data_IF_161829315352
#
_entry.id   IF_161829315352
#
_cell.length_a   1.000
_cell.length_b   1.000
_cell.length_c   1.000
_cell.angle_alpha   90.00
_cell.angle_beta   90.00
_cell.angle_gamma   90.00
#
_symmetry.space_group_name_H-M   'P 1'
#
loop_
_entity.id
_entity.type
_entity.pdbx_description
1 polymer ?
#
# COMPACT_ATOMS: atom_id res chain seq x y z
N UNK A 1 -23.05 55.73 -6.38
CA UNK A 1 -23.07 55.04 -7.27
C UNK A 1 -22.24 54.35 -7.82
N UNK A 2 -20.66 54.54 -8.87
CA UNK A 2 -20.00 53.87 -9.24
C UNK A 2 -19.27 53.06 -8.35
N UNK A 3 -19.06 53.62 -6.85
CA UNK A 3 -18.07 53.04 -6.16
C UNK A 3 -19.15 51.73 -5.38
N UNK A 4 -19.82 51.70 -5.24
CA UNK A 4 -20.97 50.67 -4.89
C UNK A 4 -20.99 49.42 -6.10
N UNK A 5 -20.84 49.33 -7.14
CA UNK A 5 -20.94 48.49 -8.34
C UNK A 5 -19.17 47.67 -8.16
N UNK A 6 -18.29 48.63 -7.79
CA UNK A 6 -16.83 48.13 -7.49
C UNK A 6 -16.37 47.01 -6.61
N UNK A 7 -17.47 46.91 -5.56
CA UNK A 7 -17.22 46.38 -4.30
C UNK A 7 -17.76 45.11 -4.48
N UNK A 8 -18.95 44.38 -5.52
CA UNK A 8 -19.81 44.04 -5.80
C UNK A 8 -19.32 42.40 -6.53
N UNK A 9 -17.71 42.88 -7.25
CA UNK A 9 -16.91 41.53 -7.39
C UNK A 9 -16.64 41.21 -6.45
N UNK A 10 -16.70 40.15 -5.62
CA UNK A 10 -15.95 39.50 -4.41
C UNK A 10 -15.34 38.50 -5.27
N UNK A 11 -13.79 39.31 -5.42
CA UNK A 11 -12.79 38.38 -6.38
C UNK A 11 -12.59 36.92 -5.30
N UNK A 12 -12.96 35.95 -5.52
CA UNK A 12 -12.82 34.68 -4.81
C UNK A 12 -11.31 34.58 -4.31
N UNK A 13 -10.56 34.23 -3.46
CA UNK A 13 -9.30 34.47 -3.48
C UNK A 13 -8.73 33.02 -3.72
N UNK A 14 -9.31 31.73 -4.14
CA UNK A 14 -9.32 30.55 -4.65
C UNK A 14 -9.73 30.35 -5.93
N UNK A 15 -9.12 30.19 -7.25
CA UNK A 15 -9.14 30.21 -7.93
C UNK A 15 -8.35 29.23 -8.74
N UNK A 16 -9.12 28.80 -10.51
CA UNK A 16 -7.88 28.09 -10.49
C UNK A 16 -6.79 28.76 -10.62
N UNK A 17 -6.21 29.78 -10.93
CA UNK A 17 -5.23 30.63 -11.21
C UNK A 17 -4.44 30.52 -10.18
N UNK A 18 -5.26 30.71 -8.73
CA UNK A 18 -4.40 30.93 -7.40
C UNK A 18 -4.10 29.98 -6.99
N UNK A 19 -4.81 28.80 -7.11
CA UNK A 19 -4.61 27.57 -6.45
C UNK A 19 -3.34 26.96 -6.78
N UNK A 20 -2.50 26.23 -5.73
CA UNK A 20 -1.30 25.18 -5.77
C UNK A 20 -1.66 24.97 -7.16
N UNK A 21 -0.69 25.13 -7.94
CA UNK A 21 -0.29 25.10 -9.37
C UNK A 21 0.16 23.26 -9.33
N UNK A 22 0.86 22.32 -9.22
CA UNK A 22 1.25 21.04 -8.67
C UNK A 22 -0.11 20.02 -8.74
N UNK A 23 -1.33 21.08 -7.69
CA UNK A 23 -2.98 19.93 -7.38
C UNK A 23 -3.35 20.09 -8.77
N UNK A 24 -3.27 20.71 -9.58
CA UNK A 24 -3.84 21.37 -11.25
C UNK A 24 -3.36 20.04 -11.87
N UNK A 25 -2.23 19.29 -11.69
CA UNK A 25 -1.09 18.29 -12.82
C UNK A 25 -1.57 16.95 -12.43
N UNK A 26 -2.44 16.93 -11.06
CA UNK A 26 -2.65 15.39 -10.66
C UNK A 26 -3.90 15.13 -11.63
N UNK A 27 -2.96 14.02 -11.70
CA UNK A 27 -4.22 12.76 -12.77
C UNK A 27 -4.24 11.62 -11.50
N UNK A 28 -5.32 11.24 -11.53
CA UNK A 28 -5.55 9.86 -10.85
C UNK A 28 -6.76 8.98 -11.57
N UNK A 29 -6.53 8.24 -12.28
CA UNK A 29 -7.44 7.75 -13.17
C UNK A 29 -8.57 6.36 -12.49
N UNK A 30 -7.85 6.22 -11.04
CA UNK A 30 -8.82 5.20 -10.43
C UNK A 30 -10.15 6.02 -10.08
N UNK A 31 -9.93 7.30 -9.83
CA UNK A 31 -11.43 8.16 -9.53
C UNK A 31 -11.56 9.33 -10.86
N UNK A 32 -11.32 8.98 -11.84
CA UNK A 32 -11.44 10.05 -12.83
C UNK A 32 -12.49 10.19 -14.04
N UNK A 33 -12.46 10.88 -14.77
CA UNK A 33 -13.95 10.82 -15.66
C UNK A 33 -14.57 9.62 -16.25
N UNK A 34 -13.56 8.65 -16.46
CA UNK A 34 -14.13 7.31 -17.23
C UNK A 34 -14.70 6.65 -16.10
N UNK A 35 -14.69 6.73 -14.42
CA UNK A 35 -15.19 6.25 -13.75
C UNK A 35 -16.06 7.02 -13.01
N UNK A 36 -16.57 8.09 -13.08
CA UNK A 36 -17.96 8.73 -13.10
C UNK A 36 -18.55 8.49 -14.12
N UNK A 37 -18.25 8.02 -15.72
CA UNK A 37 -19.09 8.17 -16.79
C UNK A 37 -19.57 6.98 -16.78
N UNK A 38 -19.00 5.83 -16.22
CA UNK A 38 -19.36 4.13 -15.52
C UNK A 38 -20.29 4.39 -14.67
N UNK A 39 -19.76 4.99 -13.40
CA UNK A 39 -21.52 5.33 -12.25
C UNK A 39 -22.87 5.92 -13.36
N UNK A 40 -22.33 6.89 -14.06
CA UNK A 40 -23.83 7.33 -14.56
C UNK A 40 -24.18 6.35 -15.53
N UNK A 41 -23.43 5.39 -16.39
CA UNK A 41 -24.19 4.47 -16.97
C UNK A 41 -24.71 3.19 -15.87
N UNK A 42 -24.50 3.06 -15.14
CA UNK A 42 -25.22 2.43 -14.29
C UNK A 42 -26.30 2.68 -13.26
N UNK A 43 -26.24 3.79 -13.33
CA UNK A 43 -27.34 4.74 -13.11
C UNK A 43 -28.73 4.24 -14.26
N UNK A 44 -27.78 4.96 -15.09
CA UNK A 44 -28.93 4.84 -16.29
C UNK A 44 -29.60 3.68 -16.77
N UNK A 45 -28.49 2.50 -15.92
CA UNK A 45 -29.66 1.00 -16.58
C UNK A 45 -30.19 0.41 -15.27
N UNK A 46 -30.05 1.31 -14.19
CA UNK A 46 -30.95 1.33 -13.35
C UNK A 46 -32.46 1.73 -13.39
N UNK A 47 -32.74 3.09 -14.38
CA UNK A 47 -33.44 3.66 -14.28
C UNK A 47 -34.14 3.39 -15.35
N UNK A 48 -33.84 1.63 -16.19
CA UNK A 48 -34.19 1.21 -17.09
C UNK A 48 -33.77 1.69 -18.52
N UNK A 49 -32.57 2.78 -18.53
CA UNK A 49 -32.75 3.18 -19.87
C UNK A 49 -31.85 1.68 -21.05
N UNK A 50 -32.10 1.52 -22.04
CA UNK A 50 -31.98 0.67 -22.95
C UNK A 50 -30.11 0.68 -23.13
N UNK A 51 -29.57 -0.37 -22.71
CA UNK A 51 -28.12 -0.15 -23.61
C UNK A 51 -27.63 -1.33 -24.35
N UNK A 52 -26.48 -1.26 -25.04
CA UNK A 52 -25.80 -3.15 -25.84
C UNK A 52 -25.53 -4.13 -24.90
N UNK A 53 -25.16 -3.68 -23.60
CA UNK A 53 -25.16 -3.95 -22.48
C UNK A 53 -25.87 -3.87 -21.07
N UNK A 54 -26.01 -5.49 -20.10
CA UNK A 54 -26.54 -5.33 -19.44
C UNK A 54 -26.47 -4.58 -17.54
N UNK A 55 -24.44 -4.74 -17.28
CA UNK A 55 -24.21 -4.10 -16.33
C UNK A 55 -22.76 -3.72 -16.51
N UNK A 56 -22.27 -2.59 -15.41
CA UNK A 56 -20.85 -1.95 -15.95
C UNK A 56 -19.94 -3.02 -14.95
N UNK A 57 -18.93 -3.94 -15.50
CA UNK A 57 -17.67 -4.47 -14.57
C UNK A 57 -16.77 -3.23 -14.02
N UNK A 58 -16.92 -3.29 -12.79
CA UNK A 58 -15.84 -2.14 -12.39
C UNK A 58 -14.17 -2.66 -11.74
N UNK A 59 -13.73 -2.53 -12.67
CA UNK A 59 -11.82 -2.89 -12.66
C UNK A 59 -11.04 -1.83 -12.24
N UNK A 60 -11.55 -0.76 -11.86
CA UNK A 60 -10.81 0.50 -11.62
C UNK A 60 -10.32 0.18 -10.38
N UNK A 61 -10.65 -0.55 -9.28
CA UNK A 61 -10.16 -0.21 -7.57
C UNK A 61 -10.01 -2.14 -7.33
N UNK A 62 -9.40 -2.47 -6.41
CA UNK A 62 -9.18 -3.73 -6.29
C UNK A 62 -10.02 -3.68 -4.45
N UNK A 63 -11.35 -3.93 -4.57
CA UNK A 63 -12.12 -4.00 -3.39
C UNK A 63 -12.74 -5.62 -3.14
N UNK A 64 -11.91 -6.34 -2.40
CA UNK A 64 -12.23 -7.51 -2.49
C UNK A 64 -13.81 -7.57 -1.30
N UNK A 65 -14.00 -6.86 -0.58
CA UNK A 65 -15.67 -7.07 0.05
C UNK A 65 -16.66 -6.33 -0.90
N UNK A 66 -16.55 -4.95 -1.63
CA UNK A 66 -17.29 -5.15 -2.81
C UNK A 66 -17.39 -5.90 -3.97
N UNK A 67 -16.59 -7.08 -4.18
CA UNK A 67 -15.93 -8.06 -4.88
C UNK A 67 -16.93 -9.16 -4.43
N UNK A 68 -17.51 -9.04 -3.18
CA UNK A 68 -18.06 -10.26 -2.57
C UNK A 68 -17.36 -11.22 -1.65
N UNK A 69 -15.98 -10.47 -1.30
CA UNK A 69 -15.51 -11.63 -0.48
C UNK A 69 -15.89 -10.98 0.96
N UNK A 70 -15.79 -12.58 1.67
CA UNK A 70 -16.90 -12.18 3.34
C UNK A 70 -15.52 -11.78 3.76
N UNK A 71 -16.11 -10.84 4.97
CA UNK A 71 -15.01 -10.45 6.33
C UNK A 71 -14.89 -11.64 7.09
N UNK A 72 -13.57 -11.76 7.69
CA UNK A 72 -13.07 -12.68 8.71
C UNK A 72 -13.29 -12.40 9.73
N UNK A 73 -14.24 -13.59 10.64
CA UNK A 73 -15.11 -12.99 11.34
C UNK A 73 -14.28 -12.93 12.85
N UNK A 74 -12.64 -13.45 12.66
CA UNK A 74 -11.91 -13.19 14.06
C UNK A 74 -11.89 -11.98 13.81
N UNK A 75 -11.78 -10.81 13.23
CA UNK A 75 -11.35 -9.69 12.88
C UNK A 75 -12.26 -9.13 13.70
N UNK A 76 -13.62 -9.05 12.97
CA UNK A 76 -14.61 -8.57 13.46
C UNK A 76 -14.88 -8.63 14.75
N UNK A 77 -14.72 -9.85 15.52
CA UNK A 77 -15.10 -10.15 16.33
C UNK A 77 -14.50 -9.08 17.50
N UNK A 78 -12.69 -8.99 17.07
CA UNK A 78 -12.21 -8.41 18.36
C UNK A 78 -12.63 -6.63 18.01
N UNK A 79 -12.33 -6.25 17.01
CA UNK A 79 -13.12 -5.07 16.56
C UNK A 79 -13.86 -4.90 17.36
N UNK A 80 -15.14 -5.61 17.25
CA UNK A 80 -16.33 -5.23 17.92
C UNK A 80 -16.24 -5.13 19.51
N UNK A 81 -14.85 -6.17 20.73
CA UNK A 81 -14.71 -6.20 21.23
C UNK A 81 -14.02 -5.14 22.28
N UNK A 82 -13.32 -4.91 21.30
CA UNK A 82 -12.50 -3.37 21.55
C UNK A 82 -13.16 -1.87 21.53
N UNK A 83 -14.40 -1.59 20.28
CA UNK A 83 -15.10 -1.12 20.62
C UNK A 83 -16.28 -0.62 21.43
N UNK A 84 -17.04 -1.90 21.98
CA UNK A 84 -17.91 -1.83 22.88
C UNK A 84 -17.34 -3.09 23.86
N UNK A 85 -16.59 -2.39 25.25
CA UNK A 85 -16.11 -3.14 26.03
C UNK A 85 -16.95 -3.98 26.87
N UNK A 86 -18.32 -4.09 27.42
CA UNK A 86 -19.21 -4.92 27.04
C UNK A 86 -19.20 -6.21 26.64
N UNK A 87 -19.04 -6.23 25.49
CA UNK A 87 -19.50 -7.58 24.87
C UNK A 87 -18.19 -8.68 25.57
N UNK A 88 -16.84 -7.71 26.14
CA UNK A 88 -16.18 -8.93 26.88
C UNK A 88 -16.31 -10.03 28.08
N UNK A 89 -17.61 -9.50 28.49
CA UNK A 89 -18.13 -10.67 29.16
C UNK A 89 -18.90 -11.23 28.51
N UNK A 90 -19.62 -11.22 27.57
CA UNK A 90 -19.97 -11.79 26.85
C UNK A 90 -20.18 -13.37 26.50
N UNK A 91 -20.42 -14.66 26.59
CA UNK A 91 -19.80 -15.82 26.74
C UNK A 91 -20.03 -16.20 25.14
N UNK A 92 -20.32 -15.94 23.97
CA UNK A 92 -20.58 -16.12 22.44
C UNK A 92 -19.07 -15.80 21.66
N UNK A 93 -18.42 -14.87 22.77
CA UNK A 93 -17.23 -14.83 21.72
C UNK A 93 -16.28 -15.30 22.46
N UNK A 94 -15.18 -15.90 21.34
CA UNK A 94 -14.17 -17.07 21.65
C UNK A 94 -12.97 -16.24 23.09
N UNK A 95 -12.65 -16.77 23.69
CA UNK A 95 -11.94 -16.84 24.84
C UNK A 95 -10.17 -16.14 23.68
N UNK A 96 -9.85 -16.11 23.13
CA UNK A 96 -8.72 -16.14 22.48
C UNK A 96 -9.16 -14.15 21.98
N UNK A 97 -10.46 -14.36 21.34
CA UNK A 97 -10.55 -12.85 20.64
C UNK A 97 -11.07 -11.84 21.41
N UNK A 98 -11.08 -12.78 23.16
CA UNK A 98 -11.38 -11.47 24.21
C UNK A 98 -9.80 -11.53 24.45
N UNK A 99 -8.76 -12.18 25.07
CA UNK A 99 -7.85 -12.23 25.27
C UNK A 99 -7.17 -11.34 24.66
N UNK A 100 -6.87 -11.15 23.32
CA UNK A 100 -6.45 -10.02 22.23
C UNK A 100 -7.45 -8.54 22.57
N UNK A 101 -8.38 -8.78 22.68
CA UNK A 101 -8.83 -7.62 22.66
C UNK A 101 -8.51 -6.87 23.95
N UNK A 102 -8.37 -7.23 25.09
CA UNK A 102 -8.03 -7.05 26.31
C UNK A 102 -6.57 -6.39 26.51
N UNK A 103 -5.18 -7.35 25.96
CA UNK A 103 -3.95 -6.81 25.21
C UNK A 103 -3.63 -5.83 24.60
N UNK A 104 -4.67 -5.46 23.68
CA UNK A 104 -4.72 -4.31 22.64
C UNK A 104 -5.40 -2.95 23.91
N UNK A 105 -6.43 -3.05 24.31
CA UNK A 105 -7.42 -1.95 25.43
C UNK A 105 -6.01 -1.64 26.02
N UNK A 106 -5.48 -2.73 26.84
CA UNK A 106 -4.65 -2.19 28.29
C UNK A 106 -3.17 -1.39 27.18
N UNK A 107 -3.09 -1.46 26.05
CA UNK A 107 -1.85 -0.71 25.31
C UNK A 107 -2.15 0.76 24.81
N UNK A 108 -3.65 0.89 24.83
CA UNK A 108 -3.83 2.36 24.71
C UNK A 108 -4.50 3.26 25.64
N UNK A 109 -4.25 4.20 25.57
CA UNK A 109 -4.72 5.73 26.57
C UNK A 109 -5.89 5.13 27.27
N UNK A 110 -5.98 5.26 28.37
CA UNK A 110 -7.71 5.63 29.08
C UNK A 110 -8.31 3.59 28.45
N UNK A 111 -8.08 2.82 28.18
CA UNK A 111 -7.97 1.64 28.07
C UNK A 111 -9.14 1.67 26.37
N UNK A 112 -9.02 2.67 25.34
CA UNK A 112 -9.92 2.72 24.96
C UNK A 112 -9.19 2.87 23.57
N UNK A 113 -9.95 2.57 22.42
CA UNK A 113 -9.61 2.87 20.58
C UNK A 113 -9.88 3.91 20.24
N UNK A 114 -10.53 4.74 20.86
CA UNK A 114 -10.94 6.29 21.00
C UNK A 114 -9.84 7.25 21.17
N UNK A 115 -8.75 6.71 21.84
CA UNK A 115 -7.85 7.56 22.49
C UNK A 115 -6.69 7.71 21.31
N UNK A 116 -5.69 8.94 20.97
CA UNK A 116 -4.14 8.31 20.28
C UNK A 116 -3.96 7.75 20.66
N UNK A 117 -2.97 7.39 19.44
CA UNK A 117 -1.63 6.69 19.92
C UNK A 117 -0.08 7.57 19.48
N UNK A 118 0.43 6.61 19.66
CA UNK A 118 2.21 7.52 19.37
C UNK A 118 2.08 7.29 18.13
N UNK A 119 2.74 8.45 17.43
CA UNK A 119 2.57 9.04 16.11
C UNK A 119 3.33 7.57 15.26
N UNK A 120 4.24 6.89 15.67
CA UNK A 120 4.64 5.51 15.25
C UNK A 120 3.85 4.18 14.79
N UNK A 121 2.69 4.55 16.08
CA UNK A 121 1.76 3.40 16.16
C UNK A 121 1.91 2.74 17.37
N UNK A 122 1.05 2.04 18.07
CA UNK A 122 1.23 1.25 19.19
C UNK A 122 2.01 0.85 19.55
N UNK A 123 3.02 0.70 20.97
CA UNK A 123 3.89 -0.66 20.99
C UNK A 123 4.20 -1.83 20.54
N UNK A 124 3.18 -2.45 21.23
CA UNK A 124 2.71 -3.70 21.51
C UNK A 124 2.88 -4.54 19.88
N UNK A 125 1.73 -3.48 18.66
CA UNK A 125 1.30 -3.58 17.43
C UNK A 125 2.72 -3.55 16.77
N UNK A 126 3.91 -2.50 17.19
CA UNK A 126 4.85 -2.50 16.20
C UNK A 126 5.89 -3.30 16.86
N UNK A 127 5.69 -4.00 17.59
CA UNK A 127 6.68 -5.45 18.34
C UNK A 127 6.35 -6.67 17.54
N UNK A 128 4.34 -6.42 17.01
CA UNK A 128 4.10 -7.40 16.78
C UNK A 128 3.99 -7.97 15.17
N UNK A 129 4.43 -6.64 14.38
CA UNK A 129 4.95 -6.41 12.97
C UNK A 129 5.93 -6.97 13.05
N UNK A 130 6.81 -6.50 13.64
CA UNK A 130 8.19 -6.52 13.47
C UNK A 130 8.84 -8.32 14.04
N UNK A 131 7.97 -9.16 14.44
CA UNK A 131 7.87 -10.26 15.12
C UNK A 131 7.42 -10.74 13.55
N UNK A 132 6.36 -10.18 13.07
CA UNK A 132 5.85 -10.96 11.82
C UNK A 132 7.16 -11.05 10.58
N UNK A 133 7.40 -10.02 10.30
CA UNK A 133 8.28 -9.50 9.55
C UNK A 133 9.71 -10.71 9.17
N UNK A 134 10.15 -10.57 10.88
CA UNK A 134 11.01 -11.69 11.46
C UNK A 134 10.74 -13.00 10.81
N UNK A 135 9.62 -13.81 11.51
CA UNK A 135 9.28 -14.68 10.99
C UNK A 135 9.30 -15.06 9.40
N UNK A 136 8.55 -14.42 8.50
CA UNK A 136 8.10 -14.58 7.26
C UNK A 136 9.95 -14.10 6.54
N UNK A 137 10.93 -13.84 6.74
CA UNK A 137 11.81 -13.37 6.43
C UNK A 137 13.09 -14.63 7.01
N UNK A 138 12.27 -15.96 7.36
CA UNK A 138 13.37 -16.87 7.77
C UNK A 138 14.26 -16.48 8.91
N UNK A 139 14.14 -15.34 10.04
CA UNK A 139 14.01 -15.58 11.57
C UNK A 139 15.35 -13.71 10.94
N UNK A 140 15.61 -13.01 10.01
CA UNK A 140 16.05 -12.04 9.82
C UNK A 140 15.50 -11.04 10.69
N UNK A 141 16.41 -10.30 11.57
CA UNK A 141 16.14 -9.29 12.76
C UNK A 141 15.14 -8.34 11.98
N UNK A 142 14.29 -8.02 12.96
CA UNK A 142 13.37 -6.53 12.82
C UNK A 142 13.40 -5.76 13.66
N UNK A 143 13.75 -4.62 13.73
CA UNK A 143 13.67 -3.16 14.52
C UNK A 143 12.37 -2.94 14.73
N UNK A 144 11.30 -2.92 16.29
CA UNK A 144 10.11 -2.32 15.96
C UNK A 144 10.21 -0.92 16.08
N UNK A 145 11.23 -0.24 16.57
CA UNK A 145 11.90 0.86 16.01
C UNK A 145 11.78 1.57 14.58
N UNK A 146 11.54 0.63 13.56
CA UNK A 146 11.87 0.74 12.07
C UNK A 146 10.67 0.90 11.64
N UNK A 147 9.42 0.34 12.48
CA UNK A 147 8.33 0.01 11.84
C UNK A 147 7.32 1.38 12.49
N UNK A 148 6.64 1.87 11.34
CA UNK A 148 5.77 2.93 11.28
C UNK A 148 4.34 2.33 10.52
N UNK A 149 2.93 2.75 12.01
CA UNK A 149 1.99 2.17 11.45
C UNK A 149 1.43 3.45 10.63
N UNK A 150 0.64 3.06 9.44
CA UNK A 150 0.16 4.00 8.45
C UNK A 150 -1.18 3.75 8.10
N UNK A 151 -1.68 4.85 7.75
CA UNK A 151 -3.38 4.92 7.28
C UNK A 151 -3.64 4.39 5.30
N UNK A 152 -3.27 3.04 6.15
CA UNK A 152 -2.63 1.72 4.33
C UNK A 152 -1.25 2.55 4.05
N UNK A 153 -1.01 1.56 3.15
CA UNK A 153 0.37 1.73 2.60
C UNK A 153 0.37 3.07 1.74
N UNK A 154 -0.60 3.72 0.97
CA UNK A 154 -0.48 4.87 0.57
C UNK A 154 -0.64 5.91 1.11
N UNK A 155 -0.45 6.39 2.69
CA UNK A 155 -0.25 7.01 3.35
C UNK A 155 1.30 7.08 3.79
N UNK A 156 2.28 5.68 3.73
CA UNK A 156 3.37 5.27 3.94
C UNK A 156 4.17 5.79 2.63
N UNK A 157 3.44 5.20 1.53
CA UNK A 157 4.39 5.60 0.41
C UNK A 157 4.01 7.35 0.16
N UNK A 158 3.12 7.77 0.22
CA UNK A 158 3.39 9.95 0.03
C UNK A 158 4.20 10.36 1.04
N UNK A 159 3.95 9.62 2.24
CA UNK A 159 4.69 9.93 3.33
C UNK A 159 6.13 10.20 2.46
N UNK A 160 7.41 8.95 2.14
CA UNK A 160 8.36 8.74 2.30
C UNK A 160 8.59 9.24 0.74
N UNK A 161 7.66 9.65 -0.46
CA UNK A 161 8.10 10.43 -1.70
C UNK A 161 8.04 11.89 -0.93
N UNK A 162 7.30 12.55 0.28
CA UNK A 162 7.25 13.77 0.72
C UNK A 162 8.79 14.00 1.16
N UNK A 163 9.39 13.07 2.14
CA UNK A 163 10.56 13.44 2.70
C UNK A 163 11.55 13.23 1.23
N UNK A 164 11.31 12.80 0.35
CA UNK A 164 12.44 12.31 -0.44
C UNK A 164 12.73 13.13 -1.24
N UNK A 165 11.48 13.76 -1.91
CA UNK A 165 11.35 15.08 -2.90
C UNK A 165 12.26 16.31 -1.99
N UNK A 166 13.06 17.18 -3.08
CA UNK A 166 13.71 18.25 -2.86
C UNK A 166 14.73 18.51 -4.10
N UNK A 167 14.99 19.89 -4.06
CA UNK A 167 15.66 20.37 -5.40
C UNK A 167 14.83 21.43 -6.31
N UNK A 168 15.34 21.96 -7.19
CA UNK A 168 14.78 22.96 -7.82
C UNK A 168 15.31 22.75 -9.61
N UNK A 169 14.34 22.65 -10.59
CA UNK A 169 14.92 22.35 -11.79
C UNK A 169 15.52 21.58 -12.22
N UNK A 170 16.84 21.64 -12.50
CA UNK A 170 17.15 20.29 -12.78
C UNK A 170 18.14 19.40 -11.52
N UNK A 171 17.94 20.06 -9.94
CA UNK A 171 18.08 19.18 -9.00
C UNK A 171 17.35 18.73 -8.33
N UNK A 172 15.77 18.79 -9.05
CA UNK A 172 14.71 17.92 -8.42
C UNK A 172 14.78 16.65 -8.65
N UNK A 173 14.33 15.84 -7.65
CA UNK A 173 14.21 14.21 -6.92
C UNK A 173 13.24 13.88 -8.08
N UNK A 174 14.07 12.88 -9.27
CA UNK A 174 13.51 11.85 -9.95
C UNK A 174 13.26 10.75 -9.27
N UNK A 175 12.24 10.53 -9.57
CA UNK A 175 11.71 9.14 -8.59
C UNK A 175 10.99 8.10 -9.89
N UNK A 176 11.78 6.81 -9.96
CA UNK A 176 11.62 6.23 -10.84
C UNK A 176 10.38 4.94 -10.74
N UNK A 177 9.53 5.19 -11.68
CA UNK A 177 8.29 4.04 -11.36
C UNK A 177 7.84 3.42 -12.62
N UNK A 178 7.88 1.85 -12.72
CA UNK A 178 7.08 1.02 -13.57
C UNK A 178 5.97 1.18 -14.23
N UNK A 179 5.69 0.55 -15.49
CA UNK A 179 4.93 1.14 -16.72
C UNK A 179 4.27 -0.29 -17.10
N UNK A 180 3.73 -0.94 -17.15
CA UNK A 180 2.13 0.12 -16.35
C UNK A 180 2.74 -0.23 -14.72
N UNK A 181 1.77 0.78 -13.70
CA UNK A 181 1.78 0.70 -12.60
C UNK A 181 0.37 1.57 -11.50
N UNK A 182 0.51 1.34 -10.29
CA UNK A 182 -0.02 1.44 -9.55
C UNK A 182 -0.69 3.36 -9.63
N UNK A 183 -1.88 4.10 -10.33
CA UNK A 183 -1.64 5.63 -10.20
C UNK A 183 -1.73 6.32 -9.06
N UNK A 184 -1.44 5.80 -7.65
CA UNK A 184 -0.95 6.49 -6.56
C UNK A 184 0.56 7.11 -6.85
N UNK A 185 1.03 6.88 -7.49
CA UNK A 185 2.96 6.84 -7.73
C UNK A 185 2.64 8.19 -8.59
N UNK A 186 2.33 8.06 -9.75
CA UNK A 186 2.45 9.33 -10.79
C UNK A 186 1.46 10.68 -9.91
N UNK A 187 0.69 10.51 -9.08
CA UNK A 187 -0.27 11.61 -8.98
C UNK A 187 0.47 11.86 -7.85
N UNK A 188 0.82 11.25 -7.03
CA UNK A 188 1.68 12.26 -5.34
C UNK A 188 3.36 12.53 -6.00
N UNK A 189 3.52 11.74 -6.89
CA UNK A 189 5.04 12.96 -7.79
C UNK A 189 4.33 13.79 -8.35
N UNK A 190 3.60 14.22 -9.00
CA UNK A 190 2.86 15.11 -9.64
C UNK A 190 2.72 16.50 -8.28
N UNK A 191 1.55 15.94 -7.50
CA UNK A 191 1.44 16.77 -6.32
C UNK A 191 2.63 17.43 -5.15
N UNK A 192 3.98 16.36 -5.42
CA UNK A 192 4.85 16.91 -4.37
C UNK A 192 5.91 17.64 -5.77
N UNK A 193 5.66 18.01 -6.79
CA UNK A 193 5.97 18.48 -7.62
C UNK A 193 7.66 17.99 -8.11
N UNK A 194 7.79 16.53 -7.87
CA UNK A 194 9.10 15.87 -7.83
C UNK A 194 8.71 15.15 -9.58
N UNK A 195 9.80 14.68 -10.36
CA UNK A 195 9.53 14.41 -11.85
C UNK A 195 9.60 12.99 -11.45
N UNK A 196 8.55 12.34 -12.69
CA UNK A 196 8.41 11.26 -13.18
C UNK A 196 9.42 10.78 -13.99
N UNK A 197 10.36 9.30 -13.16
CA UNK A 197 10.95 8.68 -14.76
C UNK A 197 9.86 7.18 -14.31
N UNK A 198 9.89 7.16 -15.81
CA UNK A 198 8.97 5.66 -16.46
C UNK A 198 10.14 4.96 -16.78
N UNK A 199 10.22 3.86 -16.79
CA UNK A 199 10.91 2.29 -16.65
C UNK A 199 9.68 0.92 -17.01
N UNK A 200 9.67 0.75 -18.57
CA UNK A 200 8.85 0.10 -18.85
C UNK A 200 8.76 -1.63 -18.76
N UNK A 201 8.03 -2.15 -18.11
CA UNK A 201 8.22 -3.22 -17.71
C UNK A 201 8.03 -4.06 -19.52
N UNK A 202 8.72 -5.42 -20.01
CA UNK A 202 8.88 -6.19 -20.94
C UNK A 202 7.50 -7.20 -20.22
N UNK A 203 6.57 -7.04 -21.64
CA UNK A 203 5.26 -7.31 -21.77
C UNK A 203 5.52 -8.83 -22.54
N UNK A 204 6.41 -9.01 -23.73
CA UNK A 204 6.60 -10.32 -23.96
C UNK A 204 7.50 -11.08 -23.70
N UNK A 205 7.91 -11.17 -21.79
CA UNK A 205 8.82 -11.52 -20.84
C UNK A 205 7.66 -11.84 -19.85
N UNK A 206 6.42 -11.49 -19.74
CA UNK A 206 5.33 -11.87 -18.73
C UNK A 206 5.01 -10.46 -17.67
N UNK A 207 5.67 -9.27 -18.24
CA UNK A 207 5.74 -8.13 -17.36
C UNK A 207 6.97 -8.05 -16.63
N UNK A 208 8.00 -8.91 -17.11
CA UNK A 208 9.60 -9.15 -16.14
C UNK A 208 10.17 -7.48 -16.14
N UNK A 209 10.45 -6.90 -15.55
CA UNK A 209 11.67 -5.92 -15.09
C UNK A 209 12.78 -6.23 -15.81
N UNK A 210 13.68 -4.94 -16.75
CA UNK A 210 14.80 -5.54 -17.23
C UNK A 210 16.03 -4.16 -16.83
N UNK A 211 17.20 -4.85 -16.68
CA UNK A 211 18.25 -4.13 -15.57
C UNK A 211 18.47 -2.81 -16.57
N UNK A 212 18.90 -3.50 -18.10
CA UNK A 212 19.00 -2.66 -18.84
C UNK A 212 18.01 -1.28 -19.50
N UNK A 213 16.96 -1.81 -18.97
CA UNK A 213 15.84 -0.53 -19.28
C UNK A 213 15.63 0.28 -17.50
N UNK A 214 16.19 -0.18 -16.28
CA UNK A 214 16.64 0.93 -15.79
C UNK A 214 17.54 1.64 -16.32
N UNK A 215 18.57 1.54 -16.21
CA UNK A 215 19.85 1.76 -16.99
C UNK A 215 19.57 2.52 -17.85
N UNK A 216 18.59 2.87 -18.86
CA UNK A 216 18.13 3.31 -19.69
C UNK A 216 18.23 4.88 -19.83
N UNK A 217 16.69 4.30 -18.63
CA UNK A 217 15.46 5.48 -18.26
C UNK A 217 16.38 6.37 -17.22
N UNK A 218 17.06 5.85 -16.66
CA UNK A 218 18.08 6.65 -15.32
C UNK A 218 18.96 7.43 -16.02
N UNK A 219 19.71 7.37 -17.01
CA UNK A 219 20.90 7.58 -18.00
C UNK A 219 20.25 9.23 -18.34
N UNK A 220 19.05 8.56 -18.92
CA UNK A 220 18.02 9.78 -19.56
C UNK A 220 17.53 11.02 -19.07
N UNK A 221 17.06 10.32 -17.45
CA UNK A 221 16.66 11.31 -16.79
C UNK A 221 17.64 12.49 -16.20
N UNK A 222 18.86 11.68 -15.79
CA UNK A 222 20.26 12.74 -15.93
C UNK A 222 20.33 13.80 -16.25
N UNK A 223 19.71 14.10 -17.53
CA UNK A 223 19.87 14.89 -18.48
C UNK A 223 18.90 16.61 -17.85
N UNK A 224 18.13 16.33 -16.89
CA UNK A 224 16.76 17.02 -16.93
C UNK A 224 16.64 17.06 -15.63
N UNK A 225 16.86 15.96 -14.06
CA UNK A 225 16.64 15.83 -13.00
C UNK A 225 17.52 15.21 -12.28
N UNK A 226 17.75 14.79 -10.83
CA UNK A 226 18.73 13.97 -9.81
C UNK A 226 17.32 13.07 -9.58
N UNK A 227 17.68 11.60 -10.40
CA UNK A 227 17.33 10.38 -9.99
C UNK A 227 17.56 10.05 -8.64
N UNK A 228 16.86 9.62 -7.49
CA UNK A 228 17.34 9.41 -6.17
C UNK A 228 16.46 8.24 -5.88
N UNK A 229 15.25 7.70 -6.44
CA UNK A 229 14.40 6.92 -5.79
C UNK A 229 13.97 5.82 -6.77
N UNK A 230 14.13 4.80 -6.86
CA UNK A 230 13.48 3.54 -7.54
C UNK A 230 12.11 3.18 -6.80
N UNK A 231 11.18 2.73 -7.22
CA UNK A 231 10.02 1.94 -6.91
C UNK A 231 9.84 0.75 -7.52
N UNK A 232 9.74 -0.60 -6.76
CA UNK A 232 9.16 -1.25 -7.35
C UNK A 232 7.91 -2.32 -6.78
N UNK A 233 7.09 -2.52 -7.55
CA UNK A 233 5.79 -3.13 -6.89
C UNK A 233 6.00 -4.74 -7.57
N UNK A 234 6.04 -5.40 -6.46
CA UNK A 234 6.13 -6.69 -6.13
C UNK A 234 5.58 -7.64 -5.19
N UNK A 235 4.39 -8.15 -5.27
CA UNK A 235 3.38 -8.58 -6.90
C UNK A 235 3.62 -7.42 -7.41
N UNK A 236 3.24 -7.56 -9.00
CA UNK A 236 2.89 -6.14 -9.70
C UNK A 236 1.61 -6.07 -9.55
N UNK A 237 1.29 -4.67 -9.49
CA UNK A 237 -0.07 -3.86 -9.86
C UNK A 237 0.08 -2.95 -11.03
N UNK A 238 -0.72 -3.40 -12.07
CA UNK A 238 -1.66 -4.26 -12.70
C UNK A 238 -1.16 -5.61 -12.73
N UNK A 239 -0.16 -6.38 -13.62
CA UNK A 239 0.34 -6.75 -13.88
C UNK A 239 0.56 -8.35 -13.37
N UNK A 240 0.70 -8.51 -12.44
CA UNK A 240 0.40 -9.51 -11.32
C UNK A 240 1.89 -10.09 -11.30
N UNK A 241 3.00 -10.42 -11.90
CA UNK A 241 4.23 -10.49 -11.80
C UNK A 241 4.60 -10.34 -10.86
N UNK A 242 5.54 -11.90 -10.47
CA UNK A 242 6.29 -12.00 -9.41
C UNK A 242 7.82 -11.81 -9.88
N UNK A 243 8.80 -11.23 -8.81
CA UNK A 243 10.20 -10.80 -8.95
C UNK A 243 10.91 -12.39 -8.23
N UNK A 244 11.42 -12.63 -9.08
CA UNK A 244 12.42 -14.25 -8.71
C UNK A 244 13.38 -13.39 -7.98
N UNK A 245 14.17 -14.26 -6.96
CA UNK A 245 15.17 -13.85 -6.05
C UNK A 245 16.50 -13.09 -6.65
N UNK A 246 16.59 -13.85 -8.16
CA UNK A 246 17.79 -13.39 -8.88
C UNK A 246 17.86 -11.80 -9.42
N UNK A 247 16.55 -12.07 -9.69
CA UNK A 247 16.14 -10.28 -10.51
C UNK A 247 15.75 -9.34 -9.11
N UNK A 248 15.70 -9.74 -7.80
CA UNK A 248 15.52 -8.86 -6.44
C UNK A 248 16.90 -8.59 -6.51
N UNK A 249 17.94 -9.16 -6.27
CA UNK A 249 19.75 -9.16 -6.51
C UNK A 249 19.93 -7.95 -7.09
N UNK A 250 19.67 -8.64 -8.58
CA UNK A 250 19.96 -6.95 -9.46
C UNK A 250 19.60 -5.67 -9.52
N UNK A 251 18.27 -5.80 -9.04
CA UNK A 251 17.44 -4.47 -8.75
C UNK A 251 18.61 -3.89 -7.01
N UNK A 252 18.71 -4.54 -6.48
CA UNK A 252 19.40 -4.08 -5.24
C UNK A 252 20.89 -3.86 -5.67
N UNK A 253 21.69 -4.56 -6.34
CA UNK A 253 22.83 -4.15 -6.77
C UNK A 253 22.69 -3.01 -8.09
N UNK A 254 21.98 -2.88 -8.82
CA UNK A 254 21.90 -1.75 -9.84
C UNK A 254 21.32 -0.53 -8.57
N UNK A 255 20.35 0.06 -7.48
CA UNK A 255 20.20 0.45 -6.49
C UNK A 255 21.69 0.94 -5.78
N UNK A 256 22.28 -0.04 -5.19
CA UNK A 256 23.46 0.32 -4.58
C UNK A 256 24.85 1.05 -6.19
N UNK A 257 24.76 0.17 -6.93
CA UNK A 257 25.60 1.13 -7.55
C UNK A 257 24.97 2.52 -8.19
N UNK A 258 23.95 2.73 -7.99
CA UNK A 258 23.46 4.32 -9.27
C UNK A 258 22.93 5.38 -7.11
N UNK A 259 23.63 4.95 -6.18
CA UNK A 259 22.89 5.43 -5.30
C UNK A 259 21.54 5.22 -5.07
N UNK A 260 20.89 4.79 -5.43
CA UNK A 260 19.03 5.01 -5.09
C UNK A 260 18.13 4.38 -4.27
N UNK A 261 17.85 5.16 -3.38
CA UNK A 261 17.08 4.99 -2.66
C UNK A 261 15.66 3.87 -2.96
N UNK A 262 15.59 2.65 -2.19
CA UNK A 262 14.73 1.63 -2.81
C UNK A 262 13.52 1.88 -1.94
N UNK A 263 12.13 1.86 -2.81
CA UNK A 263 10.91 1.95 -2.31
C UNK A 263 10.16 0.50 -2.41
N UNK A 264 10.02 -0.28 -1.95
CA UNK A 264 9.22 -1.70 -2.13
C UNK A 264 7.82 -1.93 -1.44
N UNK A 265 7.32 -1.60 -2.98
CA UNK A 265 5.67 -1.98 -2.12
C UNK A 265 5.20 -3.25 -2.52
N UNK A 266 4.82 -4.17 -1.23
CA UNK A 266 4.80 -5.51 -0.99
C UNK A 266 3.72 -5.60 -0.46
N UNK A 267 2.17 -4.68 -0.88
CA UNK A 267 1.14 -4.95 -0.72
C UNK A 267 0.56 -6.70 -1.10
N UNK A 268 1.04 -7.26 -2.04
CA UNK A 268 0.47 -8.12 -2.26
C UNK A 268 1.14 -9.89 -2.10
N UNK A 269 2.02 -9.28 -1.08
CA UNK A 269 3.20 -10.35 -0.90
C UNK A 269 2.36 -11.61 -0.63
N UNK A 270 1.22 -12.10 -0.50
CA UNK A 270 0.41 -13.36 -0.61
C UNK A 270 -0.37 -13.56 -1.63
N UNK A 271 -0.67 -12.41 -2.38
CA UNK A 271 -0.99 -12.92 -3.87
C UNK A 271 -0.38 -13.86 -4.57
N UNK A 272 0.36 -14.94 -4.72
CA UNK A 272 0.85 -15.71 -5.47
C UNK A 272 0.32 -16.62 -5.58
N UNK A 273 -0.11 -16.97 -6.79
CA UNK A 273 -0.87 -18.33 -7.42
C UNK A 273 -0.30 -19.04 -8.27
N UNK A 274 1.06 -18.65 -9.19
CA UNK A 274 1.30 -19.51 -9.86
C UNK A 274 2.03 -20.51 -9.47
N UNK A 275 2.35 -21.74 -9.70
CA UNK A 275 3.21 -22.66 -9.40
C UNK A 275 4.69 -22.33 -9.39
N UNK A 276 5.58 -22.82 -8.60
CA UNK A 276 6.51 -22.80 -8.90
C UNK A 276 6.94 -21.09 -8.59
N UNK A 277 6.14 -20.25 -8.25
CA UNK A 277 6.45 -18.79 -7.65
C UNK A 277 6.34 -18.85 -6.13
N UNK A 278 7.24 -18.06 -5.68
CA UNK A 278 7.19 -17.79 -4.27
C UNK A 278 7.97 -16.56 -4.44
N UNK A 279 7.16 -15.60 -3.32
CA UNK A 279 7.27 -14.68 -2.84
C UNK A 279 8.89 -14.19 -2.39
N UNK A 280 9.76 -13.30 -2.63
CA UNK A 280 10.96 -12.97 -1.86
C UNK A 280 10.36 -11.39 -1.13
N UNK A 281 10.30 -10.99 -0.05
CA UNK A 281 10.79 -9.69 0.28
C UNK A 281 12.27 -9.19 0.02
N UNK A 282 11.81 -7.92 -0.19
CA UNK A 282 13.48 -7.06 -0.68
C UNK A 282 14.06 -7.24 1.26
N UNK A 283 13.55 -7.00 1.63
CA UNK A 283 14.34 -6.96 3.07
C UNK A 283 15.16 -8.38 3.00
N UNK A 284 14.43 -9.27 3.00
CA UNK A 284 15.35 -10.85 2.78
C UNK A 284 15.97 -11.09 2.29
N UNK A 285 15.90 -10.75 1.09
CA UNK A 285 17.12 -10.71 0.15
C UNK A 285 18.36 -9.92 0.00
N UNK A 286 17.99 -8.63 0.68
CA UNK A 286 18.90 -7.41 0.90
C UNK A 286 19.74 -8.38 2.01
N UNK A 287 19.40 -8.78 3.08
CA UNK A 287 19.99 -9.16 3.93
C UNK A 287 20.95 -11.05 3.65
N UNK A 288 19.96 -11.22 2.94
CA UNK A 288 20.91 -12.50 2.38
C UNK A 288 21.99 -12.40 1.56
N UNK A 289 22.39 -10.97 0.68
CA UNK A 289 23.42 -10.41 -0.38
C UNK A 289 24.85 -10.11 0.71
N UNK A 290 24.66 -9.82 2.11
CA UNK A 290 25.63 -9.92 2.95
C UNK A 290 25.80 -8.49 2.93
N UNK A 291 26.58 -8.56 4.51
CA UNK A 291 27.05 -6.82 5.13
C UNK A 291 27.34 -5.72 3.56
N UNK A 292 27.26 -5.89 2.51
CA UNK A 292 27.85 -4.98 1.27
C UNK A 292 27.10 -4.11 1.59
N UNK A 293 25.49 -4.74 0.89
CA UNK A 293 24.70 -4.57 0.36
C UNK A 293 23.95 -4.33 1.87
N UNK A 294 23.34 -4.94 3.28
CA UNK A 294 22.61 -4.77 4.26
C UNK A 294 22.87 -3.34 5.16
N UNK A 295 23.94 -3.33 4.85
CA UNK A 295 24.68 -2.56 5.84
C UNK A 295 24.78 -1.18 5.03
N UNK A 296 24.22 -1.00 3.43
CA UNK A 296 24.43 0.38 2.80
C UNK A 296 23.32 0.86 2.15
N UNK A 297 22.27 -0.49 1.57
CA UNK A 297 21.31 -0.03 0.51
C UNK A 297 20.07 0.63 1.08
N UNK A 298 19.98 1.73 1.33
CA UNK A 298 18.84 2.65 1.99
C UNK A 298 17.11 1.09 1.07
N UNK A 299 16.37 1.10 2.23
CA UNK A 299 15.06 0.62 1.76
C UNK A 299 13.84 0.85 2.59
N UNK A 300 12.54 0.93 1.88
CA UNK A 300 11.85 1.17 2.79
C UNK A 300 10.86 -0.14 2.08
N UNK A 301 9.94 -1.00 2.42
CA UNK A 301 9.05 -1.96 2.25
C UNK A 301 7.45 -1.56 3.28
N UNK A 302 6.62 -1.65 2.00
CA UNK A 302 5.38 -1.18 2.41
C UNK A 302 4.45 -2.14 2.35
N UNK A 303 3.58 -2.61 3.42
CA UNK A 303 2.29 -3.75 3.72
C UNK A 303 1.13 -2.61 3.98
N UNK A 304 -0.18 -3.76 3.82
CA UNK A 304 -1.31 -3.42 4.04
C UNK A 304 -2.43 -4.19 4.19
N UNK A 305 -3.36 -4.19 4.91
CA UNK A 305 -4.06 -5.08 5.02
C UNK A 305 -5.86 -4.76 3.82
N UNK A 306 -5.54 -3.50 2.94
CA UNK A 306 -5.80 -3.84 2.35
C UNK A 306 -6.24 -4.46 1.09
N UNK A 307 -5.17 -5.90 1.02
CA UNK A 307 -5.14 -6.96 0.09
C UNK A 307 -5.28 -8.03 0.39
N UNK A 308 -4.61 -9.22 0.25
CA UNK A 308 -4.32 -9.98 0.44
C UNK A 308 -5.42 -11.04 1.08
N UNK A 309 -5.41 -11.87 1.63
CA UNK A 309 -6.82 -12.42 2.41
C UNK A 309 -7.64 -11.32 3.23
N UNK A 310 -6.90 -10.81 3.44
CA UNK A 310 -7.72 -9.61 4.41
C UNK A 310 -8.60 -8.99 3.77
N UNK A 311 -8.72 -8.30 2.90
CA UNK A 311 -9.36 -7.60 1.86
C UNK A 311 -10.06 -6.23 2.37
N UNK A 312 -9.48 -6.02 3.70
CA UNK A 312 -10.01 -4.88 4.91
C UNK A 312 -9.93 -3.90 4.63
N UNK A 313 -10.04 -2.76 3.02
CA UNK A 313 -9.54 -1.45 2.48
C UNK A 313 -10.15 -0.85 3.21
N UNK A 314 -11.31 -0.65 3.48
CA UNK A 314 -12.43 0.92 4.36
C UNK A 314 -11.85 0.73 5.79
N UNK A 315 -10.54 -0.15 6.22
CA UNK A 315 -10.59 0.56 7.96
C UNK A 315 -8.94 0.87 7.56
N UNK A 316 -8.43 1.23 6.85
CA UNK A 316 -7.19 1.65 6.56
C UNK A 316 -5.66 1.84 7.31
N UNK A 317 -5.41 0.52 6.98
CA UNK A 317 -4.49 0.00 7.56
C UNK A 317 -3.33 -0.08 6.86
N UNK A 318 -1.80 -0.14 7.35
CA UNK A 318 -0.77 -0.15 6.90
C UNK A 318 0.51 -0.29 7.77
N UNK A 319 1.42 -0.65 7.38
CA UNK A 319 2.52 -0.01 8.02
C UNK A 319 4.06 -0.09 6.68
N UNK A 320 4.51 0.80 7.38
CA UNK A 320 6.27 0.84 6.63
C UNK A 320 7.69 0.19 7.58
N UNK A 321 8.67 -0.67 7.10
CA UNK A 321 9.60 -0.90 7.58
C UNK A 321 10.90 -0.02 6.85
N UNK A 322 11.60 0.69 7.43
CA UNK A 322 12.84 1.70 7.33
C UNK A 322 13.88 0.87 7.51
N UNK A 323 14.91 0.66 6.57
CA UNK A 323 16.49 -0.03 6.69
C UNK A 323 17.09 1.10 6.26
N UNK A 324 18.49 0.66 6.98
CA UNK A 324 19.93 1.60 6.75
C UNK A 324 19.50 3.12 6.33
N UNK A 325 18.04 4.09 6.96
CA UNK A 325 17.93 5.14 6.93
C UNK A 325 18.81 5.75 8.17
N UNK A 326 19.61 7.31 7.67
CA UNK A 326 20.09 7.69 8.71
C UNK A 326 19.38 8.33 9.80
N UNK A 327 19.55 8.17 11.27
CA UNK A 327 19.19 8.34 12.42
C UNK A 327 18.78 10.15 12.13
N UNK A 328 19.23 11.22 11.79
CA UNK A 328 18.71 12.34 12.25
C UNK A 328 17.33 12.31 10.90
N UNK A 329 17.57 11.54 9.51
CA UNK A 329 16.49 11.94 8.47
C UNK A 329 15.27 10.77 9.13
N UNK A 330 15.45 9.67 9.99
CA UNK A 330 14.53 9.05 10.35
C UNK A 330 13.72 10.21 12.02
N UNK A 331 14.33 10.79 12.61
CA UNK A 331 13.89 12.07 13.23
C UNK A 331 12.82 12.97 13.11
N UNK A 332 13.61 13.23 11.33
CA UNK A 332 12.85 14.30 10.66
C UNK A 332 11.56 13.61 10.40
N UNK A 333 11.37 12.50 9.51
CA UNK A 333 10.40 10.94 9.71
C UNK A 333 9.19 11.15 10.63
N UNK A 334 10.05 10.54 11.96
CA UNK A 334 8.98 10.78 13.11
C UNK A 334 8.13 12.11 13.26
N UNK A 335 9.14 13.22 13.31
CA UNK A 335 8.33 14.36 13.30
C UNK A 335 7.22 14.97 12.04
N UNK A 336 7.52 14.37 10.61
CA UNK A 336 6.52 14.24 9.70
C UNK A 336 5.36 13.84 10.09
N UNK A 337 5.70 12.62 10.59
CA UNK A 337 4.37 11.45 10.68
C UNK A 337 3.21 12.07 11.94
N UNK A 338 4.11 12.87 12.58
CA UNK A 338 3.46 13.27 14.28
C UNK A 338 2.66 14.81 13.69
N UNK A 339 3.18 14.80 12.59
CA UNK A 339 1.78 16.00 12.50
C UNK A 339 0.70 15.80 12.26
N UNK A 340 0.35 14.94 11.72
CA UNK A 340 -0.97 13.96 11.67
C UNK A 340 -1.37 13.44 12.57
N UNK A 341 -1.10 13.26 14.01
CA UNK A 341 -0.89 12.80 15.13
C UNK A 341 -0.69 11.01 14.99
N UNK A 342 -1.29 10.54 15.02
CA UNK A 342 -1.44 8.73 14.83
C UNK A 342 -2.35 8.00 13.46
N UNK A 343 -1.79 7.36 13.36
CA UNK A 343 -3.37 6.34 12.22
C UNK A 343 -3.89 5.82 12.97
N UNK A 344 -5.23 5.54 12.29
CA UNK A 344 -6.53 5.24 13.08
C UNK A 344 -6.56 3.94 13.72
N UNK A 345 -6.50 3.97 15.18
CA UNK A 345 -6.69 3.19 16.07
C UNK A 345 -7.26 2.18 15.80
N UNK A 346 -8.71 2.28 14.67
CA UNK A 346 -8.75 0.50 14.55
C UNK A 346 -8.50 -0.14 13.64
N UNK A 347 -7.83 0.73 12.34
CA UNK A 347 -6.59 -0.07 12.05
C UNK A 347 -5.49 -0.59 12.49
N UNK A 348 -4.73 -0.17 13.77
CA UNK A 348 -3.77 -0.61 14.16
C UNK A 348 -4.14 -2.04 14.80
N UNK A 349 -5.17 -2.30 15.65
CA UNK A 349 -5.93 -3.15 15.83
C UNK A 349 -6.12 -4.34 15.15
N UNK A 350 -6.65 -3.83 13.74
CA UNK A 350 -6.33 -4.99 12.55
C UNK A 350 -5.31 -5.55 12.25
N UNK A 351 -4.13 -4.32 12.34
CA UNK A 351 -2.61 -4.87 11.88
C UNK A 351 -2.02 -5.55 13.22
N UNK A 352 -2.60 -5.54 14.51
CA UNK A 352 -2.78 -6.45 15.17
C UNK A 352 -2.69 -7.64 15.04
N UNK A 353 -4.03 -8.32 14.86
CA UNK A 353 -4.66 -9.11 14.30
C UNK A 353 -4.20 -9.91 13.46
N UNK A 354 -3.48 -9.66 12.17
CA UNK A 354 -2.99 -9.90 10.94
C UNK A 354 -1.59 -10.52 11.15
N UNK A 355 -0.86 -9.61 12.07
CA UNK A 355 0.51 -9.95 12.91
C UNK A 355 0.43 -11.10 13.25
N UNK A 356 -0.44 -11.17 13.95
CA UNK A 356 -0.75 -12.36 15.38
C UNK A 356 -2.17 -12.91 15.20
N UNK A 357 -2.55 -14.08 14.31
CA UNK A 357 -3.39 -14.31 13.96
C UNK A 357 -3.59 -15.04 15.00
N UNK A 358 -4.92 -16.21 14.94
CA UNK A 358 -5.11 -17.31 16.09
C UNK A 358 -4.55 -18.43 15.60
N UNK A 359 -3.95 -18.96 16.64
CA UNK A 359 -3.19 -19.94 16.42
C UNK A 359 -3.40 -21.67 16.62
N UNK A 360 -2.84 -22.49 15.96
CA UNK A 360 -2.56 -23.89 16.44
C UNK A 360 -3.65 -24.57 17.59
N UNK A 361 -4.51 -24.80 18.25
CA UNK A 361 -5.47 -25.15 19.43
C UNK A 361 -6.23 -23.75 20.23
N UNK A 362 -6.25 -22.73 19.55
CA UNK A 362 -6.57 -21.55 19.65
C UNK A 362 -8.16 -21.75 19.34
N UNK A 363 -9.47 -21.45 20.25
CA UNK A 363 -11.17 -21.90 19.77
C UNK A 363 -11.03 -20.90 18.39
N UNK A 364 -10.43 -19.97 17.59
CA UNK A 364 -11.07 -19.13 17.05
C UNK A 364 -10.07 -19.75 15.52
N UNK A 365 -9.31 -20.56 15.45
CA UNK A 365 -7.57 -20.95 14.66
C UNK A 365 -8.97 -22.06 13.66
N UNK A 366 -9.21 -22.82 13.92
CA UNK A 366 -10.04 -23.21 12.86
C UNK A 366 -11.33 -22.85 12.05
N UNK A 367 -12.24 -21.86 12.54
CA UNK A 367 -12.72 -20.67 11.09
C UNK A 367 -11.85 -19.45 11.01
N UNK A 368 -11.10 -19.34 11.46
CA UNK A 368 -9.84 -18.37 10.76
C UNK A 368 -9.24 -19.10 9.31
N UNK A 369 -8.47 -20.12 9.75
CA UNK A 369 -7.84 -21.43 8.42
C UNK A 369 -8.80 -21.08 7.49
N UNK A 370 -10.21 -22.06 7.80
CA UNK A 370 -11.45 -21.84 6.81
C UNK A 370 -11.57 -20.61 5.72
N UNK A 371 -11.51 -19.74 6.84
CA UNK A 371 -11.90 -18.70 5.73
C UNK A 371 -10.77 -18.44 4.37
N UNK A 372 -9.40 -18.26 4.99
CA UNK A 372 -8.08 -18.12 4.69
C UNK A 372 -7.86 -19.04 3.48
N UNK A 373 -8.31 -20.04 3.48
CA UNK A 373 -8.51 -21.48 2.78
C UNK A 373 -9.45 -21.00 1.67
N UNK A 374 -10.77 -20.51 1.86
CA UNK A 374 -11.50 -20.19 1.02
C UNK A 374 -11.57 -18.97 -0.22
N UNK A 375 -10.58 -18.07 0.51
CA UNK A 375 -10.03 -17.11 -0.30
C UNK A 375 -8.92 -17.68 -1.19
N UNK A 376 -8.11 -18.12 -0.68
CA UNK A 376 -7.02 -19.07 -1.67
C UNK A 376 -7.39 -19.78 -2.76
N UNK A 377 -8.38 -20.46 -2.61
CA UNK A 377 -8.99 -21.42 -3.53
C UNK A 377 -9.88 -20.44 -4.30
N UNK A 378 -10.43 -19.35 -4.23
CA UNK A 378 -11.28 -18.32 -5.04
C UNK A 378 -10.32 -17.71 -5.76
N UNK A 379 -9.29 -17.57 -5.76
CA UNK A 379 -8.36 -16.62 -6.52
C UNK A 379 -7.69 -17.08 -7.04
N UNK A 380 -7.65 -18.85 -7.08
CA UNK A 380 -7.36 -19.71 -8.25
C UNK A 380 -8.36 -20.06 -9.62
N UNK A 381 -9.59 -20.14 -8.86
CA UNK A 381 -10.92 -20.43 -10.40
C UNK A 381 -10.88 -18.74 -10.68
N UNK A 382 -10.49 -17.73 -10.47
CA UNK A 382 -10.95 -16.41 -11.13
C UNK A 382 -9.65 -16.19 -11.77
N UNK A 383 -8.63 -16.29 -11.33
CA UNK A 383 -7.61 -16.28 -12.55
C UNK A 383 -8.14 -16.49 -13.73
N UNK A 384 -8.43 -18.13 -13.44
CA UNK A 384 -8.64 -19.02 -14.62
C UNK A 384 -9.85 -18.41 -15.94
N UNK A 385 -11.12 -17.52 -14.97
CA UNK A 385 -12.13 -16.66 -15.34
C UNK A 385 -11.22 -15.54 -16.14
N UNK A 386 -10.39 -14.77 -15.31
CA UNK A 386 -9.67 -13.45 -16.07
C UNK A 386 -8.88 -13.68 -17.20
N UNK A 387 -8.14 -15.08 -17.26
CA UNK A 387 -7.14 -15.07 -18.61
C UNK A 387 -8.06 -15.46 -19.33
N UNK A 388 -9.25 -16.40 -19.50
CA UNK A 388 -10.28 -16.70 -20.62
C UNK A 388 -11.44 -15.85 -20.83
N UNK A 389 -11.77 -14.50 -20.07
CA UNK A 389 -12.13 -13.01 -20.66
C UNK A 389 -10.94 -11.96 -21.50
N UNK A 390 -9.24 -12.53 -20.78
CA UNK A 390 -8.65 -11.55 -21.52
C UNK A 390 -8.29 -12.00 -23.20
N UNK A 391 -8.37 -13.50 -23.58
CA UNK A 391 -8.35 -13.76 -24.22
C UNK A 391 -9.48 -13.25 -25.63
N UNK A 392 -10.97 -13.26 -25.36
CA UNK A 392 -11.98 -13.29 -26.14
C UNK A 392 -11.84 -11.51 -26.19
N UNK A 393 -11.23 -10.84 -25.70
CA UNK A 393 -10.99 -9.07 -26.40
C UNK A 393 -10.08 -9.33 -27.40
N UNK A 394 -9.30 -9.93 -27.62
CA UNK A 394 -7.99 -9.73 -28.77
C UNK A 394 -9.26 -10.81 -29.86
N UNK A 395 -9.91 -11.23 -29.70
CA UNK A 395 -10.45 -11.50 -31.25
C UNK A 395 -12.28 -10.89 -31.57
N UNK A 396 -12.35 -9.51 -30.88
CA UNK A 396 -12.93 -8.95 -31.25
C UNK A 396 -12.16 -7.57 -31.79
#
# INVERSE_FOLDING_TARGET
MAEDEALSQCRKVLTLDTMNANVKKVEYAVRGPIVQRAMQLEKELREGVKKPFTEVIKANIGDAHAMGQQPITFFRQVLALCSYTDLLDNSKFPDDAKARARSILNACGGSSIGAYSASQGIGCIRDSVARYIKHRDGGISCDPDNIYLTTGASDGIVTMLKLLTAGEDRTRTGVMIPIPQYPLYSAAISELGAVQINYYLNEEKCWSLDIAELQHSLQAAREHCNPRVLCIINPGNPTGQVQSRELIEDVIRFAAKEHLFLLADEVYQDNVYAEGCTFHSFKKVLFEMGPEFSNTVELVSFHSTSKCYMGECGLRSGYMEVINMDEEVKAQLTKLVSVRLCAPVPGQVLMALVTNPPQPGEPSHALFMKAVLVWWRSGWRESDRISALIINIHDM
#
